data_IF_170131216676
#
_entry.id   IF_170131216676
#
_cell.length_a   1.000
_cell.length_b   1.000
_cell.length_c   1.000
_cell.angle_alpha   90.00
_cell.angle_beta   90.00
_cell.angle_gamma   90.00
#
_symmetry.space_group_name_H-M   'P 1'
#
loop_
_entity.id
_entity.type
_entity.pdbx_description
1 polymer ?
#
# COMPACT_ATOMS: atom_id res chain seq x y z
N UNK A 1 -5.69 -12.53 7.98
CA UNK A 1 -6.39 -12.99 6.78
C UNK A 1 -5.92 -12.07 5.98
N UNK A 2 -5.58 -12.08 4.32
CA UNK A 2 -5.21 -11.40 3.47
C UNK A 2 -6.72 -10.56 3.03
N UNK A 3 -6.63 -8.72 3.04
CA UNK A 3 -6.65 -8.30 2.44
C UNK A 3 -6.65 -7.57 0.74
N UNK A 4 -7.72 -7.93 0.32
CA UNK A 4 -6.85 -7.23 -1.60
C UNK A 4 -7.30 -5.86 -1.53
N UNK A 5 -6.23 -5.14 -1.73
CA UNK A 5 -6.42 -3.69 -1.55
C UNK A 5 -7.65 -3.06 -2.40
N UNK A 6 -8.08 -3.93 -4.04
CA UNK A 6 -8.82 -3.53 -4.65
C UNK A 6 -10.39 -3.40 -4.09
N UNK A 7 -10.59 -4.13 -3.29
CA UNK A 7 -11.68 -4.84 -2.51
C UNK A 7 -11.88 -3.74 -0.78
N UNK A 8 -10.80 -2.81 -0.64
CA UNK A 8 -11.46 -2.56 0.76
C UNK A 8 -12.22 -0.96 0.38
N UNK A 9 -12.58 -1.19 1.48
CA UNK A 9 -14.24 -0.31 1.73
C UNK A 9 -12.95 1.46 1.96
N UNK A 10 -12.72 2.18 1.00
CA UNK A 10 -12.12 3.21 1.45
C UNK A 10 -12.64 4.34 2.11
N UNK A 11 -13.53 4.07 2.67
CA UNK A 11 -14.29 4.64 4.17
C UNK A 11 -13.68 3.96 5.21
N UNK A 12 -13.85 3.18 5.20
CA UNK A 12 -12.51 2.73 6.48
C UNK A 12 -11.24 3.46 6.36
N UNK A 13 -11.03 3.51 5.50
CA UNK A 13 -9.41 3.89 4.88
C UNK A 13 -9.79 5.37 5.70
N UNK A 14 -10.56 5.93 5.19
CA UNK A 14 -10.56 7.58 5.83
C UNK A 14 -11.63 7.65 7.17
N UNK A 15 -11.93 6.90 7.83
CA UNK A 15 -12.44 7.11 9.02
C UNK A 15 -11.34 6.52 10.14
N UNK A 16 -10.37 5.52 9.24
CA UNK A 16 -9.20 5.00 10.45
C UNK A 16 -8.65 6.41 11.05
N UNK A 17 -7.75 5.77 11.90
CA UNK A 17 -7.32 7.47 12.64
C UNK A 17 -6.12 7.72 11.38
N UNK A 18 -6.16 9.55 11.23
CA UNK A 18 -5.93 10.20 10.21
C UNK A 18 -4.52 10.26 10.19
N UNK A 19 -3.91 10.29 11.24
CA UNK A 19 -2.43 9.97 11.39
C UNK A 19 -1.46 9.03 10.72
N UNK A 20 -2.88 7.82 10.76
CA UNK A 20 -2.12 6.58 9.91
C UNK A 20 -1.73 6.59 8.48
N UNK A 21 -2.22 7.34 8.00
CA UNK A 21 -2.22 7.74 6.27
C UNK A 21 -1.74 9.29 6.09
N UNK A 22 -1.12 9.36 4.90
CA UNK A 22 -1.04 10.54 4.30
C UNK A 22 -2.35 10.44 3.38
N UNK A 23 -2.94 11.40 2.67
CA UNK A 23 -3.23 11.95 1.85
C UNK A 23 -3.31 12.75 1.32
N UNK A 24 -2.83 12.90 -0.32
CA UNK A 24 -2.30 14.30 -0.70
C UNK A 24 -3.37 13.99 -2.49
N UNK A 25 -3.68 15.45 -2.25
CA UNK A 25 -4.49 15.36 -3.72
C UNK A 25 -3.99 16.22 -4.54
N UNK A 26 -4.55 15.61 -5.79
CA UNK A 26 -3.96 15.96 -7.18
C UNK A 26 -4.94 16.32 -8.41
N UNK A 27 -4.86 17.18 -9.38
CA UNK A 27 -5.89 17.62 -9.95
C UNK A 27 -5.18 17.48 -11.90
N UNK A 28 -5.55 17.05 -12.34
CA UNK A 28 -5.28 16.84 -13.72
C UNK A 28 -6.27 16.17 -14.75
N UNK A 29 -6.54 17.23 -15.76
CA UNK A 29 -7.37 17.33 -16.99
C UNK A 29 -8.95 17.29 -16.50
N UNK A 30 -8.89 18.20 -15.21
CA UNK A 30 -10.19 18.41 -14.49
C UNK A 30 -10.34 17.34 -13.83
N UNK A 31 -9.64 16.60 -13.51
CA UNK A 31 -10.16 14.99 -12.83
C UNK A 31 -8.92 15.18 -11.25
N UNK A 32 -9.62 15.06 -10.10
CA UNK A 32 -8.99 14.57 -9.34
C UNK A 32 -8.50 13.67 -8.50
N UNK A 33 -7.74 13.49 -7.97
CA UNK A 33 -7.10 12.24 -7.75
C UNK A 33 -6.56 12.15 -6.57
N UNK A 34 -6.58 11.06 -5.14
CA UNK A 34 -6.01 11.29 -3.76
C UNK A 34 -4.88 10.28 -4.20
N UNK A 35 -3.83 10.55 -3.89
CA UNK A 35 -2.81 9.27 -3.08
C UNK A 35 -2.78 9.34 -1.79
N UNK A 36 -2.60 7.85 -1.29
CA UNK A 36 -2.59 7.61 0.01
C UNK A 36 -1.52 7.11 0.21
N UNK A 37 -1.14 7.23 1.02
CA UNK A 37 0.61 6.39 1.66
C UNK A 37 0.43 6.20 3.22
N UNK A 38 1.03 5.51 3.66
CA UNK A 38 0.99 5.26 5.01
C UNK A 38 2.23 6.33 5.91
N UNK A 39 2.02 6.60 7.41
CA UNK A 39 3.05 7.06 7.70
C UNK A 39 3.40 6.31 8.25
N UNK A 40 5.32 6.71 8.12
CA UNK A 40 6.62 5.84 8.16
C UNK A 40 6.65 5.51 9.77
N UNK A 41 6.49 6.93 10.20
CA UNK A 41 6.71 6.45 11.85
C UNK A 41 5.46 5.99 12.94
N UNK A 42 4.44 6.16 12.34
CA UNK A 42 3.68 5.23 13.31
C UNK A 42 3.71 3.76 12.71
N UNK A 43 4.30 3.38 11.39
CA UNK A 43 4.11 2.15 10.60
C UNK A 43 5.21 1.44 11.88
N UNK A 44 6.48 2.17 12.20
CA UNK A 44 7.17 1.36 13.13
C UNK A 44 6.84 1.30 14.79
N UNK A 45 5.40 2.13 15.08
CA UNK A 45 4.94 1.64 16.41
C UNK A 45 4.18 0.55 16.28
N UNK A 46 3.73 0.06 15.21
CA UNK A 46 2.73 -0.80 15.17
C UNK A 46 3.51 -2.05 14.60
N UNK A 47 5.02 -2.57 14.27
CA UNK A 47 5.82 -3.57 13.97
C UNK A 47 5.74 -4.53 14.88
N UNK A 48 4.97 -4.66 16.38
CA UNK A 48 4.71 -5.79 16.89
C UNK A 48 3.29 -6.13 16.79
N UNK A 49 2.52 -5.50 16.36
CA UNK A 49 1.05 -5.59 15.83
C UNK A 49 0.39 -6.14 14.41
N UNK A 50 0.80 -7.18 13.79
CA UNK A 50 0.88 -7.90 12.87
C UNK A 50 -0.25 -7.58 11.94
N UNK A 51 -1.39 -7.27 12.64
CA UNK A 51 -2.79 -7.01 11.87
C UNK A 51 -2.75 -5.23 11.52
N UNK A 52 -2.04 -4.67 12.37
CA UNK A 52 -2.03 -3.32 12.43
C UNK A 52 -1.17 -2.75 11.14
N UNK A 53 -0.15 -3.75 10.93
CA UNK A 53 1.44 -3.70 10.45
C UNK A 53 0.83 -3.70 8.79
N UNK A 54 0.48 -5.16 8.88
CA UNK A 54 -0.05 -5.38 7.85
C UNK A 54 -1.13 -4.78 6.92
N UNK A 55 -1.82 -4.28 7.59
CA UNK A 55 -2.65 -3.18 6.80
C UNK A 55 -2.14 -1.75 6.81
N UNK A 56 -1.66 -1.25 7.52
CA UNK A 56 -0.87 -0.09 6.80
C UNK A 56 0.25 -0.30 5.77
N UNK A 57 1.25 -1.15 5.55
CA UNK A 57 1.84 -1.38 4.96
C UNK A 57 1.66 -1.67 3.35
N UNK A 58 0.00 -1.95 2.99
CA UNK A 58 -0.22 -1.92 1.73
C UNK A 58 -0.15 -0.86 1.21
N UNK A 59 -0.58 0.01 1.93
CA UNK A 59 -0.62 1.81 1.74
C UNK A 59 0.41 2.36 1.58
N UNK A 60 1.24 1.94 0.31
CA UNK A 60 2.45 1.92 -0.18
C UNK A 60 2.45 3.53 -0.91
N UNK A 61 1.77 3.27 -2.12
CA UNK A 61 1.07 4.60 -2.59
C UNK A 61 0.27 3.81 -3.11
N UNK A 62 -1.21 4.33 -3.01
CA UNK A 62 -2.45 4.00 -3.56
C UNK A 62 -3.28 5.30 -4.16
N UNK A 63 -3.55 5.00 -5.78
CA UNK A 63 -4.40 6.19 -6.56
C UNK A 63 -5.80 5.89 -6.11
N UNK A 64 -6.43 6.85 -6.02
CA UNK A 64 -7.86 6.82 -6.01
C UNK A 64 -8.60 7.69 -6.49
N UNK A 65 -9.75 7.14 -7.26
CA UNK A 65 -10.64 8.53 -8.20
C UNK A 65 -12.08 8.21 -7.93
N UNK A 66 -12.95 8.79 -7.78
CA UNK A 66 -14.43 8.84 -7.53
C UNK A 66 -14.58 7.48 -6.70
N UNK A 67 -13.66 7.32 -5.19
CA UNK A 67 -13.77 5.75 -4.28
C UNK A 67 -13.44 4.61 -5.08
N UNK A 68 -12.84 4.73 -5.92
CA UNK A 68 -11.86 3.82 -6.71
C UNK A 68 -10.73 3.82 -6.88
N UNK A 69 -10.12 2.33 -6.15
CA UNK A 69 -8.80 2.64 -6.34
C UNK A 69 -8.09 2.35 -8.09
N UNK A 70 -7.75 3.05 -8.34
CA UNK A 70 -7.33 2.99 -10.01
C UNK A 70 -5.87 2.22 -10.08
N UNK A 71 -4.93 2.84 -9.32
CA UNK A 71 -3.69 1.70 -8.98
C UNK A 71 -3.19 1.75 -8.20
N UNK A 72 -1.68 0.96 -7.58
CA UNK A 72 -1.37 0.64 -6.25
C UNK A 72 0.21 0.09 -7.00
N UNK A 73 0.89 1.23 -5.88
CA UNK A 73 2.55 0.54 -5.49
C UNK A 73 2.45 -1.11 -4.89
N UNK A 74 2.94 -2.23 -5.02
CA UNK A 74 3.46 -2.86 -4.21
C UNK A 74 3.49 -2.51 -2.98
N UNK A 75 3.19 -3.31 -1.40
CA UNK A 75 3.16 -3.20 -0.47
C UNK A 75 4.68 -3.28 -0.24
N UNK A 76 5.20 -2.66 1.37
CA UNK A 76 6.42 -2.67 2.38
C UNK A 76 6.70 -4.14 1.67
N UNK A 77 7.81 -3.93 1.20
CA UNK A 77 9.02 -5.51 1.33
C UNK A 77 8.94 -5.90 3.09
N UNK A 78 9.33 -7.04 3.44
CA UNK A 78 9.62 -7.88 4.42
C UNK A 78 10.99 -8.26 4.50
N UNK A 79 10.82 -8.54 5.82
CA UNK A 79 12.38 -9.66 6.44
C UNK A 79 12.35 -10.75 6.07
N UNK A 80 13.71 -11.83 5.69
CA UNK A 80 13.83 -12.55 4.88
C UNK A 80 12.89 -13.66 5.67
N UNK A 81 13.51 -13.01 7.08
CA UNK A 81 12.78 -14.69 8.31
C UNK A 81 11.10 -14.24 8.10
N UNK A 82 10.70 -13.31 8.29
CA UNK A 82 9.23 -12.82 7.92
C UNK A 82 8.88 -13.79 6.65
N UNK A 83 9.45 -13.44 5.61
CA UNK A 83 8.90 -14.13 5.06
C UNK A 83 8.98 -15.75 4.68
N UNK A 84 10.34 -16.46 5.14
CA UNK A 84 10.22 -17.99 5.42
C UNK A 84 9.22 -18.56 6.52
N UNK A 85 8.27 -17.15 7.27
CA UNK A 85 7.32 -17.80 8.22
C UNK A 85 6.01 -17.58 7.58
N UNK A 86 5.71 -17.13 6.41
CA UNK A 86 4.66 -17.07 6.10
C UNK A 86 4.77 -17.89 4.45
N UNK A 87 5.64 -18.11 3.76
CA UNK A 87 5.61 -18.66 2.76
C UNK A 87 7.07 -19.73 2.08
N UNK A 88 6.27 -20.75 1.66
CA UNK A 88 7.65 -21.59 1.30
C UNK A 88 8.17 -21.26 0.41
N UNK A 89 9.66 -21.91 0.56
CA UNK A 89 10.88 -20.90 0.30
C UNK A 89 11.20 -21.98 -1.15
N UNK A 90 11.10 -22.87 -1.28
CA UNK A 90 10.62 -23.83 -2.21
C UNK A 90 9.97 -23.49 -3.55
N UNK A 91 8.84 -22.85 -3.22
CA UNK A 91 7.86 -22.43 -4.51
C UNK A 91 8.34 -21.01 -4.27
N UNK A 92 9.24 -20.30 -4.18
CA UNK A 92 9.70 -18.74 -4.28
C UNK A 92 11.17 -18.95 -5.35
N UNK A 93 11.42 -17.46 -6.02
CA UNK A 93 12.75 -17.48 -6.60
C UNK A 93 12.99 -16.28 -6.02
N UNK A 94 14.40 -15.92 -6.63
CA UNK A 94 14.99 -14.46 -5.86
C UNK A 94 15.36 -13.93 -7.36
N UNK A 95 15.16 -12.59 -7.63
CA UNK A 95 15.23 -11.98 -8.21
C UNK A 95 16.30 -10.87 -7.55
N UNK A 96 17.17 -10.10 -8.69
CA UNK A 96 18.09 -9.07 -8.52
C UNK A 96 17.01 -7.82 -8.27
N UNK A 97 17.80 -6.74 -7.23
CA UNK A 97 16.92 -5.82 -6.72
C UNK A 97 17.28 -4.47 -7.65
N UNK A 98 16.30 -3.96 -8.23
CA UNK A 98 16.82 -2.91 -9.02
C UNK A 98 16.83 -1.72 -8.73
N UNK A 99 17.88 -0.94 -8.51
CA UNK A 99 17.30 0.27 -7.46
C UNK A 99 17.17 1.48 -8.69
N UNK A 100 16.16 2.26 -8.79
CA UNK A 100 15.72 3.04 -9.76
C UNK A 100 14.27 3.75 -9.14
N UNK A 101 13.44 4.56 -9.84
CA UNK A 101 11.80 5.21 -9.22
C UNK A 101 11.25 4.40 -9.88
N UNK A 102 10.03 3.61 -9.27
CA UNK A 102 8.84 3.32 -9.84
C UNK A 102 7.92 3.85 -9.70
N UNK A 103 7.25 3.85 -11.32
CA UNK A 103 6.08 4.48 -11.45
C UNK A 103 5.37 3.43 -11.92
N UNK A 104 3.75 3.65 -11.62
CA UNK A 104 2.69 3.00 -11.99
C UNK A 104 1.87 3.83 -13.61
N UNK A 105 1.74 2.78 -14.25
CA UNK A 105 1.01 3.10 -15.41
C UNK A 105 -0.44 2.75 -15.14
N UNK A 106 -1.32 3.33 -15.43
CA UNK A 106 -2.62 2.98 -15.59
C UNK A 106 -3.70 3.74 -16.67
N UNK A 107 -4.64 3.37 -17.11
CA UNK A 107 -5.71 3.96 -17.82
C UNK A 107 -6.58 4.77 -17.59
N UNK A 108 -7.06 5.65 -17.96
CA UNK A 108 -7.71 6.69 -17.28
C UNK A 108 -8.35 7.39 -18.11
N UNK A 109 -10.05 6.78 -18.45
CA UNK A 109 -11.24 7.16 -19.20
C UNK A 109 -11.27 8.47 -19.66
#
# INVERSE_FOLDING_TARGET
MYTNIIELNLNDVYNSDPEKFINKKYTFNNSEYNIIKYNKELLTKYKDNDDEFNFMSKFRSVVIQNNKVITYSPGKSIKYEKFIEKYSINNSWAEDFIDGTMINVFYDK
#
